data_IF_075705612251
#
_entry.id   IF_075705612251
#
_cell.length_a   1.000
_cell.length_b   1.000
_cell.length_c   1.000
_cell.angle_alpha   90.00
_cell.angle_beta   90.00
_cell.angle_gamma   90.00
#
_symmetry.space_group_name_H-M   'P 1'
#
loop_
_entity.id
_entity.type
_entity.pdbx_description
1 polymer ?
#
# COMPACT_ATOMS: atom_id res chain seq x y z
N UNK A 1 -62.64 -34.76 -8.13
CA UNK A 1 -63.06 -36.15 -7.22
C UNK A 1 -62.05 -36.65 -7.72
N UNK A 2 -60.76 -37.00 -7.14
CA UNK A 2 -60.67 -37.94 -6.05
C UNK A 2 -61.09 -39.65 -6.96
N UNK A 3 -60.19 -40.74 -7.36
CA UNK A 3 -59.43 -41.37 -6.36
C UNK A 3 -57.70 -41.00 -6.42
N UNK A 4 -56.56 -41.25 -5.32
CA UNK A 4 -56.62 -42.05 -3.89
C UNK A 4 -56.05 -43.40 -4.75
N UNK A 5 -55.01 -43.22 -4.51
CA UNK A 5 -54.38 -44.78 -4.48
C UNK A 5 -53.19 -45.41 -3.07
N UNK A 6 -53.74 -45.98 -2.15
CA UNK A 6 -52.57 -46.44 -1.38
C UNK A 6 -51.80 -47.23 -1.39
N UNK A 7 -50.69 -47.83 -0.56
CA UNK A 7 -49.67 -48.51 0.65
C UNK A 7 -48.56 -48.35 -0.70
N UNK A 8 -47.36 -48.75 0.17
CA UNK A 8 -46.78 -48.53 0.84
C UNK A 8 -45.83 -50.19 1.44
N UNK A 9 -44.63 -50.47 1.71
CA UNK A 9 -44.16 -51.70 2.37
C UNK A 9 -42.97 -52.16 1.30
N UNK A 10 -41.65 -52.41 1.23
CA UNK A 10 -40.63 -52.01 2.41
C UNK A 10 -39.46 -52.81 2.13
N UNK A 11 -38.01 -52.77 2.12
CA UNK A 11 -36.73 -53.53 2.51
C UNK A 11 -36.08 -53.12 1.09
N UNK A 12 -34.82 -52.96 1.41
CA UNK A 12 -34.03 -53.32 2.26
C UNK A 12 -32.34 -52.55 2.15
N UNK A 13 -31.48 -52.11 3.18
CA UNK A 13 -31.31 -52.36 4.52
C UNK A 13 -30.80 -51.29 5.28
N UNK A 14 -30.42 -51.18 6.43
CA UNK A 14 -29.98 -50.53 7.65
C UNK A 14 -28.24 -51.07 8.03
N UNK A 15 -27.62 -50.41 7.55
CA UNK A 15 -26.04 -50.54 8.42
C UNK A 15 -25.03 -49.27 8.72
N UNK A 16 -24.77 -49.44 9.94
CA UNK A 16 -24.66 -48.27 11.01
C UNK A 16 -22.67 -48.22 10.60
N UNK A 17 -22.54 -47.12 11.17
CA UNK A 17 -21.27 -46.58 11.44
C UNK A 17 -20.32 -47.47 12.27
N UNK A 18 -19.36 -47.39 11.50
CA UNK A 18 -17.81 -47.80 11.62
C UNK A 18 -17.11 -46.95 10.46
N UNK A 19 -15.97 -46.33 10.76
CA UNK A 19 -15.30 -46.03 11.91
C UNK A 19 -14.36 -44.78 12.01
N UNK A 20 -13.54 -43.70 12.74
CA UNK A 20 -12.35 -42.71 12.67
C UNK A 20 -10.85 -44.01 12.00
N UNK A 21 -10.09 -43.42 10.80
CA UNK A 21 -9.51 -43.27 10.95
C UNK A 21 -8.08 -42.48 10.14
N UNK A 22 -7.60 -42.24 10.96
CA UNK A 22 -5.88 -41.79 10.79
C UNK A 22 -5.63 -40.49 9.59
N UNK A 23 -5.09 -39.29 10.12
CA UNK A 23 -4.98 -38.18 8.94
C UNK A 23 -3.52 -38.76 8.48
N UNK A 24 -3.73 -39.00 6.92
CA UNK A 24 -3.03 -38.07 6.01
C UNK A 24 -3.11 -36.48 5.68
N UNK A 25 -2.04 -36.00 5.99
CA UNK A 25 -2.17 -34.07 5.60
C UNK A 25 -2.20 -34.71 4.33
N UNK A 26 -3.53 -34.64 3.67
CA UNK A 26 -3.79 -34.16 1.45
C UNK A 26 -3.70 -32.32 2.12
N UNK A 27 -1.93 -32.58 1.62
CA UNK A 27 -1.89 -30.51 1.43
C UNK A 27 -2.67 -30.09 0.28
N UNK A 28 -3.59 -29.64 1.53
CA UNK A 28 -4.49 -28.42 0.23
C UNK A 28 -3.29 -27.19 0.18
N UNK A 29 -3.31 -27.72 -1.54
CA UNK A 29 -2.76 -26.27 -2.06
C UNK A 29 -3.95 -25.13 -2.02
N UNK A 30 -3.58 -24.27 -1.30
CA UNK A 30 -4.11 -23.36 -1.17
C UNK A 30 -3.37 -22.77 -2.43
N UNK A 31 -4.07 -22.49 -3.85
CA UNK A 31 -3.78 -21.47 -4.25
C UNK A 31 -4.14 -20.04 -4.03
N UNK A 32 -3.01 -20.04 -3.33
CA UNK A 32 -2.89 -18.11 -3.49
C UNK A 32 -2.44 -17.99 -4.62
N UNK A 33 -3.53 -17.11 -5.26
CA UNK A 33 -3.29 -16.65 -6.26
C UNK A 33 -2.61 -15.26 -6.09
N UNK A 34 -1.00 -15.79 -6.04
CA UNK A 34 -0.41 -14.92 -6.63
C UNK A 34 -0.46 -13.59 -7.35
N UNK A 35 -1.12 -12.89 -7.29
CA UNK A 35 -1.49 -11.35 -7.80
C UNK A 35 -0.15 -10.59 -8.16
N UNK A 36 0.20 -10.92 -9.29
CA UNK A 36 1.68 -10.52 -9.73
C UNK A 36 1.86 -9.31 -9.24
N UNK A 37 2.91 -8.76 -8.83
CA UNK A 37 2.95 -7.75 -7.80
C UNK A 37 3.20 -6.44 -9.01
N UNK A 38 2.29 -6.04 -9.04
CA UNK A 38 2.24 -4.59 -10.05
C UNK A 38 3.20 -3.82 -10.07
N UNK A 39 4.11 -3.71 -10.63
CA UNK A 39 5.34 -3.13 -10.29
C UNK A 39 5.08 -1.58 -11.46
N UNK A 40 5.60 -0.12 -10.67
CA UNK A 40 5.27 0.64 -11.30
C UNK A 40 6.13 1.14 -12.48
N UNK A 41 5.37 1.95 -13.62
CA UNK A 41 6.22 2.59 -14.51
C UNK A 41 6.78 3.83 -14.54
N UNK A 42 6.60 4.60 -13.41
CA UNK A 42 7.33 6.19 -12.95
C UNK A 42 6.75 6.40 -11.75
N UNK A 43 7.07 7.41 -11.47
CA UNK A 43 7.16 7.88 -9.87
C UNK A 43 7.23 9.82 -10.10
N UNK A 44 6.37 10.05 -9.44
CA UNK A 44 5.71 11.90 -9.67
C UNK A 44 6.53 12.18 -8.26
N UNK A 45 7.06 12.88 -8.17
CA UNK A 45 7.98 13.39 -7.08
C UNK A 45 7.45 14.90 -6.33
N UNK A 46 6.62 14.96 -5.49
CA UNK A 46 6.20 15.89 -4.76
C UNK A 46 6.77 16.27 -3.76
N UNK A 47 7.22 17.51 -3.17
CA UNK A 47 7.70 18.06 -1.80
C UNK A 47 6.94 19.42 -1.46
N UNK A 48 7.07 19.05 -0.13
CA UNK A 48 6.41 20.48 0.67
C UNK A 48 7.88 21.60 0.61
N UNK A 49 7.46 22.45 0.09
CA UNK A 49 8.47 23.90 0.37
C UNK A 49 8.35 25.04 1.22
N UNK A 50 9.07 24.44 2.82
CA UNK A 50 9.18 25.64 3.55
C UNK A 50 9.37 26.92 2.74
N UNK A 51 8.62 28.05 2.79
CA UNK A 51 8.91 29.42 2.34
C UNK A 51 9.09 29.76 1.05
N UNK A 52 8.24 28.55 -0.25
CA UNK A 52 7.92 28.41 -1.61
C UNK A 52 6.33 29.44 -1.18
N UNK A 53 6.28 30.34 -2.20
CA UNK A 53 5.46 31.38 -2.69
C UNK A 53 4.01 30.81 -3.46
N UNK A 54 4.35 29.29 -3.98
CA UNK A 54 3.35 28.62 -5.13
C UNK A 54 2.38 28.03 -3.78
N UNK A 55 1.24 27.50 -4.69
CA UNK A 55 0.79 25.77 -3.45
C UNK A 55 1.60 25.12 -3.92
N UNK A 56 1.33 23.94 -2.68
CA UNK A 56 1.36 23.13 -2.50
C UNK A 56 1.31 21.57 -1.77
N UNK A 57 2.06 20.24 -2.18
CA UNK A 57 3.32 20.64 -2.84
C UNK A 57 3.71 20.81 -3.79
N UNK A 58 4.46 21.07 -4.57
CA UNK A 58 5.00 21.38 -5.55
C UNK A 58 5.48 19.84 -6.24
N UNK A 59 5.67 19.38 -7.35
CA UNK A 59 6.63 18.83 -8.62
C UNK A 59 7.51 19.44 -8.16
N UNK A 60 8.43 18.34 -7.89
CA UNK A 60 10.15 18.80 -7.85
C UNK A 60 10.50 17.73 -8.63
N UNK A 61 10.36 16.18 -9.25
CA UNK A 61 11.21 15.24 -10.42
C UNK A 61 9.85 14.16 -10.70
N UNK A 62 9.78 14.07 -12.28
CA UNK A 62 9.30 12.64 -12.04
C UNK A 62 10.21 11.54 -12.65
N UNK A 63 10.46 10.56 -11.98
CA UNK A 63 11.19 9.31 -12.48
C UNK A 63 10.43 8.90 -13.33
N UNK A 64 10.90 8.69 -14.73
CA UNK A 64 10.86 7.99 -15.86
C UNK A 64 11.27 6.48 -16.08
N UNK A 65 12.42 6.63 -15.55
CA UNK A 65 13.40 5.60 -15.55
C UNK A 65 12.34 3.82 -14.86
N UNK A 66 11.97 3.36 -15.99
CA UNK A 66 11.42 2.09 -15.46
C UNK A 66 11.71 1.10 -14.47
N UNK A 67 12.97 0.63 -14.23
CA UNK A 67 13.87 -0.11 -13.40
C UNK A 67 14.51 0.86 -12.53
N UNK A 68 14.29 1.82 -12.31
CA UNK A 68 14.48 3.00 -10.73
C UNK A 68 12.99 2.75 -10.38
N UNK A 69 12.44 3.41 -11.28
CA UNK A 69 10.83 3.16 -9.98
C UNK A 69 10.42 2.07 -9.75
N UNK A 70 10.58 0.49 -10.33
CA UNK A 70 10.43 -0.63 -9.60
C UNK A 70 11.24 -1.10 -8.64
N UNK A 71 12.31 -0.54 -8.44
CA UNK A 71 13.81 -0.42 -7.46
C UNK A 71 13.42 -0.19 -6.11
N UNK A 72 13.07 1.36 -6.59
CA UNK A 72 12.11 2.20 -5.48
C UNK A 72 11.16 1.99 -4.88
N UNK A 73 9.99 1.55 -5.62
CA UNK A 73 8.67 0.77 -5.16
C UNK A 73 9.47 -0.33 -4.29
N UNK A 74 9.55 -1.17 -5.05
CA UNK A 74 10.26 -2.78 -4.03
C UNK A 74 11.18 -2.16 -2.36
N UNK A 75 12.12 -1.33 -2.53
CA UNK A 75 12.14 -0.70 -1.18
C UNK A 75 11.66 -0.24 0.11
N UNK A 76 10.43 0.46 -0.79
CA UNK A 76 9.66 1.03 0.12
C UNK A 76 8.18 -0.51 0.42
N UNK A 77 8.53 -1.22 -0.20
CA UNK A 77 7.49 -2.66 0.13
C UNK A 77 8.56 -3.45 1.14
N UNK A 78 9.72 -3.19 0.92
CA UNK A 78 10.65 -3.83 1.74
C UNK A 78 11.41 -3.59 3.41
N UNK A 79 10.44 -2.32 4.00
CA UNK A 79 10.88 -1.59 4.86
C UNK A 79 9.99 -2.25 6.03
N UNK A 80 10.15 -2.42 7.47
CA UNK A 80 9.63 -3.05 8.44
C UNK A 80 8.54 -2.43 8.53
N UNK A 81 7.19 -3.13 8.90
CA UNK A 81 5.58 -2.29 8.91
C UNK A 81 4.98 -2.04 10.18
N UNK A 82 4.21 -1.61 10.08
CA UNK A 82 3.62 -0.96 11.70
C UNK A 82 3.83 -0.09 12.58
N UNK A 83 5.11 0.59 11.92
CA UNK A 83 5.44 1.50 12.92
C UNK A 83 4.52 2.88 12.97
N UNK A 84 4.66 3.60 14.66
CA UNK A 84 4.05 4.64 14.71
C UNK A 84 5.40 5.64 13.61
N UNK A 85 4.64 7.07 14.22
CA UNK A 85 5.82 8.27 13.93
C UNK A 85 5.67 9.17 15.13
N UNK A 86 6.56 9.73 15.33
CA UNK A 86 6.60 10.70 16.33
C UNK A 86 6.12 12.32 15.44
N UNK A 87 5.30 12.97 15.25
CA UNK A 87 4.96 13.97 14.62
C UNK A 87 6.12 15.60 14.61
N UNK A 88 6.36 15.49 16.14
CA UNK A 88 7.71 16.42 16.33
C UNK A 88 8.58 16.65 15.18
N UNK A 89 9.41 15.31 14.90
CA UNK A 89 10.39 14.87 14.66
C UNK A 89 10.56 15.08 12.81
N UNK A 90 9.45 15.58 12.09
CA UNK A 90 9.63 15.62 10.91
C UNK A 90 10.30 17.12 10.36
N UNK A 91 11.73 16.64 9.01
CA UNK A 91 12.51 17.41 8.20
C UNK A 91 11.83 17.53 7.37
N UNK A 92 11.26 16.72 6.55
CA UNK A 92 10.77 17.12 5.26
C UNK A 92 9.93 15.88 4.69
N UNK A 93 8.74 16.42 4.05
CA UNK A 93 7.68 15.56 3.33
C UNK A 93 7.56 15.63 1.59
N UNK A 94 7.37 14.17 1.34
CA UNK A 94 6.91 14.39 -0.19
C UNK A 94 5.49 13.66 -0.35
N UNK A 95 4.95 13.85 -0.92
CA UNK A 95 3.80 12.52 -1.79
C UNK A 95 4.70 12.20 -3.29
N UNK A 96 4.30 11.03 -3.21
CA UNK A 96 4.94 9.95 -3.97
C UNK A 96 4.30 9.34 -5.11
N UNK A 97 3.52 9.80 -6.31
CA UNK A 97 2.36 8.84 -6.96
C UNK A 97 3.15 8.60 -7.80
N UNK A 98 2.88 6.54 -7.56
CA UNK A 98 3.25 5.78 -8.25
C UNK A 98 2.55 5.44 -9.50
N UNK A 99 2.56 5.29 -10.88
CA UNK A 99 1.77 5.28 -11.98
C UNK A 99 2.30 3.83 -12.46
N UNK A 100 1.26 3.00 -12.62
CA UNK A 100 1.26 1.34 -12.81
C UNK A 100 0.60 1.44 -14.39
N UNK A 101 1.51 1.14 -15.21
CA UNK A 101 0.85 0.94 -16.65
C UNK A 101 0.84 -0.27 -17.35
N UNK A 102 -0.12 -1.08 -17.94
CA UNK A 102 -0.26 -2.19 -18.53
C UNK A 102 -0.41 -2.38 -20.68
N UNK A 103 1.54 -2.15 -20.89
CA UNK A 103 2.02 -1.53 -22.03
C UNK A 103 1.83 -0.16 -22.13
N UNK A 104 1.20 0.50 -23.22
CA UNK A 104 0.91 2.15 -22.65
C UNK A 104 -0.21 2.22 -22.37
N UNK A 105 -0.80 1.85 -22.07
CA UNK A 105 -2.42 1.92 -20.88
C UNK A 105 -1.86 2.55 -19.67
N UNK A 106 -2.22 3.61 -18.88
CA UNK A 106 -2.55 3.90 -17.43
C UNK A 106 -3.46 3.06 -17.19
N UNK A 107 -3.36 2.36 -15.65
CA UNK A 107 -4.17 1.07 -15.20
C UNK A 107 -4.74 2.07 -13.68
N UNK A 108 -3.33 2.34 -13.26
CA UNK A 108 -3.75 2.84 -11.63
C UNK A 108 -2.45 3.77 -10.80
N UNK A 109 -2.68 4.19 -10.14
CA UNK A 109 -2.00 4.74 -9.10
C UNK A 109 -2.02 4.84 -8.21
N UNK A 110 -1.16 4.50 -7.13
CA UNK A 110 -1.08 4.85 -5.84
C UNK A 110 0.06 5.86 -5.23
N UNK A 111 -0.64 6.40 -3.93
CA UNK A 111 -0.01 7.47 -3.79
C UNK A 111 0.46 7.59 -2.23
N UNK A 112 1.74 7.37 -1.93
CA UNK A 112 2.78 7.21 -0.19
C UNK A 112 2.62 8.62 -0.05
N UNK A 113 2.31 8.86 1.69
CA UNK A 113 3.20 10.16 2.28
C UNK A 113 4.64 9.61 2.17
N UNK A 114 5.31 9.72 1.85
CA UNK A 114 6.96 9.51 2.46
C UNK A 114 7.25 11.22 3.63
N UNK A 115 7.88 10.44 4.09
CA UNK A 115 8.73 11.06 5.58
C UNK A 115 10.22 11.51 5.61
N UNK A 116 10.51 12.54 6.21
CA UNK A 116 12.25 12.20 6.54
C UNK A 116 12.62 13.08 7.96
N UNK A 117 12.64 12.19 8.53
CA UNK A 117 12.70 12.69 9.93
C UNK A 117 14.07 13.21 10.64
N UNK A 118 13.98 14.48 11.65
CA UNK A 118 15.14 15.52 11.82
C UNK A 118 16.33 14.24 12.13
N UNK A 119 16.05 12.99 12.90
CA UNK A 119 17.40 11.94 13.30
C UNK A 119 17.22 11.24 11.69
N UNK A 120 16.60 11.48 10.88
CA UNK A 120 17.37 10.79 9.49
C UNK A 120 16.61 9.48 8.83
N UNK A 121 15.82 9.13 10.10
CA UNK A 121 14.80 7.90 9.89
C UNK A 121 14.05 8.39 8.76
N UNK A 122 13.46 7.59 7.42
CA UNK A 122 12.78 7.17 6.61
C UNK A 122 11.27 6.51 6.80
N UNK A 123 10.08 7.02 6.60
CA UNK A 123 8.79 6.35 6.82
C UNK A 123 8.03 6.26 5.28
N UNK A 124 6.83 5.50 5.44
CA UNK A 124 6.28 5.64 4.17
C UNK A 124 4.91 4.79 4.38
N UNK A 125 3.85 5.84 4.03
CA UNK A 125 2.59 5.10 4.22
C UNK A 125 1.54 5.27 3.08
N UNK A 126 0.81 4.89 2.35
CA UNK A 126 -0.07 4.53 1.31
C UNK A 126 -1.27 5.57 1.72
N UNK A 127 -1.59 6.55 1.42
CA UNK A 127 -2.66 7.70 1.42
C UNK A 127 -3.87 8.10 0.32
N UNK A 128 -4.53 7.58 0.54
CA UNK A 128 -5.67 8.53 -0.68
C UNK A 128 -5.44 9.97 -0.35
N UNK A 129 -5.40 10.72 -1.81
CA UNK A 129 -5.28 11.89 -1.42
C UNK A 129 -6.87 12.51 -1.58
N UNK A 130 -6.90 13.86 -0.71
CA UNK A 130 -7.90 14.58 -0.42
C UNK A 130 -7.58 15.97 -0.27
N UNK A 131 -8.31 17.41 0.05
CA UNK A 131 -8.52 18.50 -0.20
C UNK A 131 -7.40 18.94 1.18
N UNK A 132 -7.31 18.47 1.92
CA UNK A 132 -6.27 18.89 2.93
C UNK A 132 -4.74 18.53 3.09
N UNK A 133 -4.44 17.91 1.83
CA UNK A 133 -2.95 17.38 1.00
C UNK A 133 -2.37 18.52 0.28
N UNK A 134 -3.60 19.35 0.15
CA UNK A 134 -3.15 20.91 -0.80
C UNK A 134 -2.97 21.94 0.45
N UNK A 135 -2.27 22.75 0.13
CA UNK A 135 -2.02 24.10 0.68
C UNK A 135 -1.93 25.19 0.05
N UNK A 136 -2.03 26.47 0.42
CA UNK A 136 -1.80 27.46 -1.01
C UNK A 136 -0.66 28.20 -0.06
N UNK A 137 0.23 27.78 0.89
CA UNK A 137 1.55 28.01 1.34
C UNK A 137 1.41 26.63 2.45
N UNK A 138 3.32 26.77 2.38
CA UNK A 138 3.72 25.59 3.46
C UNK A 138 4.57 26.03 4.80
N UNK A 139 4.46 26.02 5.86
CA UNK A 139 5.32 26.03 6.94
C UNK A 139 5.92 24.59 8.14
N UNK A 140 6.56 24.60 8.78
CA UNK A 140 6.68 23.64 9.24
C UNK A 140 5.87 22.95 10.30
N UNK A 141 4.97 24.19 10.38
CA UNK A 141 3.77 23.60 11.87
C UNK A 141 2.79 23.19 11.24
N UNK A 142 2.68 22.87 9.43
CA UNK A 142 1.48 22.31 8.80
C UNK A 142 1.61 20.87 8.59
N UNK A 143 3.62 20.37 9.21
CA UNK A 143 3.70 18.71 8.93
C UNK A 143 2.51 17.78 10.45
N UNK A 144 2.38 18.53 11.22
CA UNK A 144 1.55 17.80 12.37
C UNK A 144 -0.13 17.78 11.39
N UNK A 145 -0.46 18.64 10.97
CA UNK A 145 -1.68 18.50 10.11
C UNK A 145 -1.75 17.38 8.81
N UNK A 146 -0.32 17.52 7.87
CA UNK A 146 -0.24 16.13 7.04
C UNK A 146 -0.10 14.89 7.65
N UNK A 147 0.80 14.76 8.47
CA UNK A 147 0.60 13.35 9.22
C UNK A 147 -0.12 13.16 10.52
N UNK A 148 -0.94 13.96 10.54
CA UNK A 148 -2.25 13.46 11.46
C UNK A 148 -3.39 13.35 10.41
N UNK A 149 -3.55 13.67 8.83
CA UNK A 149 -4.11 13.17 7.89
C UNK A 149 -4.12 11.75 7.37
N UNK A 150 -2.78 11.37 7.32
CA UNK A 150 -2.32 9.92 7.13
C UNK A 150 -2.47 9.24 8.15
N UNK A 151 -2.90 9.47 9.70
CA UNK A 151 -2.43 8.89 11.29
C UNK A 151 -1.33 8.15 11.35
N UNK A 152 -0.71 8.39 13.00
CA UNK A 152 0.13 8.49 13.41
C UNK A 152 0.80 6.95 13.30
N UNK A 153 -0.12 6.21 13.23
CA UNK A 153 0.00 4.52 13.06
C UNK A 153 0.29 3.57 11.54
N UNK A 154 0.83 2.65 11.51
CA UNK A 154 0.46 2.00 10.30
C UNK A 154 2.01 2.41 9.36
N UNK A 155 2.81 2.80 9.26
CA UNK A 155 4.14 3.28 8.86
C UNK A 155 4.81 2.13 8.36
N UNK A 156 5.41 2.50 7.48
CA UNK A 156 6.52 1.65 7.13
C UNK A 156 7.75 2.25 6.96
N UNK A 157 8.85 2.10 8.01
CA UNK A 157 10.26 2.60 8.38
C UNK A 157 11.08 1.86 7.30
N UNK A 158 11.65 2.56 6.53
CA UNK A 158 12.77 2.33 5.19
C UNK A 158 14.01 2.40 5.51
N UNK A 159 15.06 1.57 4.96
CA UNK A 159 16.13 1.66 4.50
C UNK A 159 16.80 2.57 4.29
N UNK A 160 18.24 3.01 3.93
CA UNK A 160 18.95 4.23 3.41
C UNK A 160 18.52 3.50 1.93
N UNK A 161 18.43 4.68 1.20
CA UNK A 161 18.51 4.66 -0.28
C UNK A 161 17.57 5.05 -1.39
N UNK A 162 16.10 4.72 -0.21
CA UNK A 162 14.98 5.41 -0.55
C UNK A 162 14.76 6.69 -1.23
N UNK A 163 14.33 7.87 -2.28
CA UNK A 163 13.98 9.35 -2.48
C UNK A 163 14.89 10.17 -1.16
N UNK A 164 15.74 10.33 -0.98
CA UNK A 164 16.15 11.48 -0.50
C UNK A 164 16.65 12.50 -1.61
N UNK A 165 17.09 14.08 -1.03
CA UNK A 165 18.08 14.67 -1.37
C UNK A 165 18.96 14.65 -2.46
N UNK A 166 19.94 13.70 -1.76
CA UNK A 166 21.09 12.89 -3.17
C UNK A 166 20.56 12.05 -4.19
N UNK A 167 19.33 11.54 -3.95
CA UNK A 167 18.62 10.63 -4.94
C UNK A 167 18.04 11.72 -5.85
N UNK A 168 17.39 12.50 -5.66
CA UNK A 168 16.88 13.89 -6.68
C UNK A 168 17.80 14.70 -7.30
N UNK A 169 18.51 15.21 -6.43
CA UNK A 169 20.01 15.86 -7.04
C UNK A 169 21.41 15.51 -7.62
N UNK A 170 21.37 14.20 -8.10
CA UNK A 170 22.26 13.77 -8.83
C UNK A 170 22.43 13.11 -10.33
#
# INVERSE_FOLDING_TARGET
MRECLKGVIVCLMVLLFSGCHVNQPTVSSTETTQEAIKLPSAIWVQMYLKGSNKPQPELVDVINDKPQAEQIYKWMNEGTKDQSVAVGNIDTIFLLRFDFRKGEEPVESSTYLYIITTDKKLYAKQVVLNEKYNLDQYDSNKNSALVNEAGTEGWQELKAGVINKDVLYN
#
